data_IF_150665138521
#
_entry.id   IF_150665138521
#
_cell.length_a   1.000
_cell.length_b   1.000
_cell.length_c   1.000
_cell.angle_alpha   90.00
_cell.angle_beta   90.00
_cell.angle_gamma   90.00
#
_symmetry.space_group_name_H-M   'P 1'
#
loop_
_entity.id
_entity.type
_entity.pdbx_description
1 polymer ?
#
# COMPACT_ATOMS: atom_id res chain seq x y z
N UNK A 1 23.45 40.57 -10.92
CA UNK A 1 21.72 40.01 -9.44
C UNK A 1 22.10 38.74 -9.61
N UNK A 2 22.11 38.29 -8.46
CA UNK A 2 22.04 36.70 -8.37
C UNK A 2 20.82 36.32 -8.81
N UNK A 3 20.34 35.84 -9.64
CA UNK A 3 19.07 34.87 -9.86
C UNK A 3 17.97 34.61 -8.36
N UNK A 4 16.84 35.10 -8.38
CA UNK A 4 15.95 34.89 -7.25
C UNK A 4 15.85 33.42 -7.37
N UNK A 5 16.38 32.63 -6.47
CA UNK A 5 15.92 30.81 -6.87
C UNK A 5 14.18 30.79 -6.15
N UNK A 6 13.37 30.04 -7.09
CA UNK A 6 12.30 30.42 -6.51
C UNK A 6 12.47 29.10 -5.90
N UNK A 7 11.77 29.17 -4.57
CA UNK A 7 11.72 27.98 -3.42
C UNK A 7 10.33 27.12 -3.75
N UNK A 8 10.64 25.83 -4.47
CA UNK A 8 9.39 25.23 -4.66
C UNK A 8 9.10 24.47 -3.23
N UNK A 9 7.99 24.64 -2.78
CA UNK A 9 7.84 23.68 -1.50
C UNK A 9 6.07 23.02 -2.13
N UNK A 10 5.34 22.12 -0.91
CA UNK A 10 4.73 21.49 -1.12
C UNK A 10 3.25 21.60 -0.23
N UNK A 11 2.69 22.27 -0.69
CA UNK A 11 1.25 22.40 0.60
C UNK A 11 0.20 21.05 1.12
N UNK A 12 0.21 20.51 1.63
CA UNK A 12 -0.82 19.06 1.97
C UNK A 12 -2.54 20.08 1.64
N UNK A 13 -3.19 19.55 1.27
CA UNK A 13 -4.97 19.66 0.68
C UNK A 13 -5.64 18.43 1.42
N UNK A 14 -5.22 17.52 1.58
CA UNK A 14 -6.13 16.40 2.20
C UNK A 14 -5.62 15.00 2.08
N UNK A 15 -6.70 14.25 2.78
CA UNK A 15 -6.12 12.86 3.09
C UNK A 15 -6.50 11.66 2.44
N UNK A 16 -6.74 11.37 0.82
CA UNK A 16 -7.70 11.05 -0.04
C UNK A 16 -7.93 9.16 0.37
N UNK A 17 -7.08 9.41 1.36
CA UNK A 17 -7.37 7.58 1.21
C UNK A 17 -7.07 6.29 0.48
N UNK A 18 -8.26 5.46 0.18
CA UNK A 18 -7.98 4.60 -1.06
C UNK A 18 -9.27 4.65 -1.90
N UNK A 19 -8.59 5.07 -3.11
CA UNK A 19 -9.08 5.57 -4.75
C UNK A 19 -10.27 4.54 -5.00
N UNK A 20 -9.91 3.51 -4.99
CA UNK A 20 -10.49 2.66 -6.41
C UNK A 20 -10.62 2.72 -7.59
N UNK A 21 -12.13 2.57 -7.81
CA UNK A 21 -12.45 2.61 -9.35
C UNK A 21 -12.56 4.26 -9.93
N UNK A 22 -12.02 5.34 -9.12
CA UNK A 22 -12.19 6.51 -9.20
C UNK A 22 -10.75 7.48 -9.60
N UNK A 23 -9.79 6.20 -9.47
CA UNK A 23 -7.97 6.90 -9.71
C UNK A 23 -8.38 7.97 -10.48
N UNK A 24 -8.80 7.41 -11.93
CA UNK A 24 -8.18 8.48 -13.45
C UNK A 24 -9.29 9.72 -13.09
N UNK A 25 -10.45 9.58 -12.43
CA UNK A 25 -11.25 10.41 -11.95
C UNK A 25 -10.61 11.40 -11.34
N UNK A 26 -10.31 10.80 -10.07
CA UNK A 26 -9.24 11.88 -9.50
C UNK A 26 -8.47 13.11 -9.94
N UNK A 27 -7.38 12.15 -10.72
CA UNK A 27 -6.34 12.19 -11.41
C UNK A 27 -6.77 13.30 -12.19
N UNK A 28 -7.75 13.42 -13.26
CA UNK A 28 -8.11 14.48 -13.62
C UNK A 28 -8.42 15.45 -13.11
N UNK A 29 -9.36 15.35 -12.04
CA UNK A 29 -9.76 16.56 -10.98
C UNK A 29 -8.53 17.31 -10.65
N UNK A 30 -7.46 16.70 -10.31
CA UNK A 30 -6.31 17.56 -9.52
C UNK A 30 -5.53 17.78 -10.59
N UNK A 31 -5.24 17.06 -11.86
CA UNK A 31 -4.66 17.75 -13.24
C UNK A 31 -5.23 19.33 -13.45
N UNK A 32 -6.91 19.36 -13.35
CA UNK A 32 -7.13 20.65 -13.78
C UNK A 32 -7.20 21.31 -12.10
N UNK A 33 -7.35 21.04 -11.20
CA UNK A 33 -7.62 22.34 -9.76
C UNK A 33 -5.87 22.47 -9.90
N UNK A 34 -5.06 21.33 -9.70
CA UNK A 34 -3.88 21.92 -9.81
C UNK A 34 -2.58 21.79 -10.73
N UNK A 35 -2.87 22.65 -11.51
CA UNK A 35 -1.94 22.66 -12.63
C UNK A 35 -0.72 22.91 -12.75
N UNK A 36 -0.22 23.60 -11.39
CA UNK A 36 1.15 23.83 -11.12
C UNK A 36 1.67 22.90 -10.28
N UNK A 37 1.42 21.17 -10.59
CA UNK A 37 1.88 20.09 -9.70
C UNK A 37 0.82 20.03 -8.91
N UNK A 38 0.80 18.71 -8.87
CA UNK A 38 0.41 17.99 -7.41
C UNK A 38 1.70 16.24 -7.32
N UNK A 39 1.45 16.27 -6.13
CA UNK A 39 1.65 14.36 -5.86
C UNK A 39 0.93 14.29 -4.72
N UNK A 40 1.15 12.63 -4.74
CA UNK A 40 0.69 11.52 -3.89
C UNK A 40 2.38 11.51 -2.79
N UNK A 41 1.90 11.78 -1.88
CA UNK A 41 2.96 11.30 -0.46
C UNK A 41 2.25 10.74 0.71
N UNK A 42 3.45 10.39 1.50
CA UNK A 42 2.82 9.82 2.88
C UNK A 42 3.50 10.38 3.78
N UNK A 43 2.70 10.37 4.94
CA UNK A 43 2.88 11.07 5.72
C UNK A 43 3.74 9.70 7.27
N UNK A 44 4.84 10.25 7.74
CA UNK A 44 5.96 9.29 8.48
C UNK A 44 6.31 10.19 9.78
N UNK A 45 5.35 10.17 10.41
CA UNK A 45 6.36 11.20 11.77
C UNK A 45 6.13 12.78 11.29
N UNK A 46 6.75 13.38 12.09
CA UNK A 46 7.31 14.88 11.29
C UNK A 46 7.36 14.88 9.56
N UNK A 47 7.79 13.39 8.93
CA UNK A 47 8.52 13.87 7.85
C UNK A 47 7.38 13.22 6.54
N UNK A 48 7.63 13.40 5.21
CA UNK A 48 6.84 13.22 4.23
C UNK A 48 7.59 12.39 3.24
N UNK A 49 7.45 11.36 3.24
CA UNK A 49 7.49 10.62 1.87
C UNK A 49 7.19 10.25 0.87
N UNK A 50 8.01 10.08 -0.51
CA UNK A 50 8.30 9.69 -1.35
C UNK A 50 7.39 8.05 -1.85
N UNK A 51 6.43 7.79 -2.67
CA UNK A 51 6.05 6.67 -2.94
C UNK A 51 6.75 5.02 -2.93
N UNK A 52 8.48 5.64 -3.43
CA UNK A 52 9.35 4.42 -3.23
C UNK A 52 9.58 4.32 -1.74
N UNK A 53 9.79 5.43 -1.01
CA UNK A 53 10.07 4.92 0.65
C UNK A 53 8.73 4.73 1.04
N UNK A 54 7.71 5.17 1.28
CA UNK A 54 6.46 4.79 1.67
C UNK A 54 6.19 3.04 1.18
N UNK A 55 6.56 2.49 0.45
CA UNK A 55 6.33 0.90 -0.29
C UNK A 55 7.61 0.61 0.45
N UNK A 56 8.79 1.08 0.42
CA UNK A 56 9.59 0.26 1.34
C UNK A 56 9.44 -0.02 2.78
N UNK A 57 8.73 1.00 3.72
CA UNK A 57 8.09 0.50 5.11
C UNK A 57 7.12 -0.39 4.66
N UNK A 58 5.95 -0.28 3.76
CA UNK A 58 5.33 -1.39 3.63
C UNK A 58 5.61 -2.63 3.25
N UNK A 59 6.49 -3.10 2.87
CA UNK A 59 7.61 -4.11 2.61
C UNK A 59 7.90 -4.36 3.68
N UNK A 60 8.81 -3.65 4.57
CA UNK A 60 9.60 -4.03 6.29
C UNK A 60 8.20 -4.84 6.86
N UNK A 61 7.06 -4.36 7.44
CA UNK A 61 5.56 -5.04 7.97
C UNK A 61 5.57 -6.51 7.31
N UNK A 62 5.51 -6.72 6.24
CA UNK A 62 5.81 -7.97 5.22
C UNK A 62 7.28 -9.02 5.65
N UNK A 63 8.03 -8.48 5.95
CA UNK A 63 9.60 -8.72 6.34
C UNK A 63 9.11 -9.12 7.52
N UNK A 64 9.28 -8.13 8.85
CA UNK A 64 9.11 -8.69 10.03
C UNK A 64 8.23 -9.37 10.27
N UNK A 65 6.45 -9.71 9.73
CA UNK A 65 5.81 -10.73 9.80
C UNK A 65 6.42 -11.81 9.65
N UNK A 66 7.09 -12.24 8.14
CA UNK A 66 7.63 -13.12 7.99
C UNK A 66 8.38 -14.11 8.37
N UNK A 67 9.46 -12.90 9.57
CA UNK A 67 10.70 -13.23 9.91
C UNK A 67 10.20 -13.94 11.70
N UNK A 68 9.08 -13.22 11.56
CA UNK A 68 8.67 -13.40 13.29
C UNK A 68 7.22 -14.79 13.47
N UNK A 69 7.12 -15.42 11.81
CA UNK A 69 6.20 -16.27 12.22
C UNK A 69 6.95 -17.34 10.64
N UNK A 70 7.60 -17.84 11.38
CA UNK A 70 8.65 -18.66 10.26
C UNK A 70 7.91 -20.19 9.55
N UNK A 71 7.22 -20.58 10.29
CA UNK A 71 5.96 -21.36 9.83
C UNK A 71 5.01 -20.75 9.17
N UNK A 72 5.03 -19.60 8.48
CA UNK A 72 4.60 -18.85 7.37
C UNK A 72 5.11 -18.97 6.27
N UNK A 73 6.56 -18.64 6.89
CA UNK A 73 7.35 -18.18 5.69
C UNK A 73 7.58 -19.88 4.77
N UNK A 74 7.68 -20.63 6.38
CA UNK A 74 8.19 -21.97 5.22
C UNK A 74 7.06 -22.98 4.41
N UNK A 75 6.25 -22.21 4.89
CA UNK A 75 4.71 -22.50 4.06
C UNK A 75 4.64 -22.10 2.62
N UNK A 76 4.95 -20.93 2.73
CA UNK A 76 4.38 -19.67 1.39
C UNK A 76 5.75 -20.17 0.39
N UNK A 77 7.29 -20.44 1.36
CA UNK A 77 7.97 -20.57 0.01
C UNK A 77 7.84 -22.53 -0.13
N UNK A 78 7.54 -23.43 0.47
CA UNK A 78 7.56 -24.25 -0.03
C UNK A 78 6.29 -24.88 -0.72
N UNK A 79 4.78 -24.42 -0.88
CA UNK A 79 3.76 -24.01 -1.40
C UNK A 79 3.97 -23.48 -2.84
N UNK A 80 4.33 -22.42 -2.56
CA UNK A 80 4.14 -21.40 -3.88
C UNK A 80 5.56 -21.34 -4.59
N UNK A 81 5.28 -21.79 -6.28
CA UNK A 81 6.18 -21.49 -7.00
C UNK A 81 6.54 -19.83 -6.93
N UNK A 82 5.75 -19.20 -7.10
CA UNK A 82 5.31 -17.63 -6.84
C UNK A 82 3.85 -17.15 -6.37
N UNK A 83 3.78 -16.09 -5.84
CA UNK A 83 2.31 -15.78 -5.57
C UNK A 83 2.05 -14.10 -6.15
N UNK A 84 0.43 -14.05 -6.34
CA UNK A 84 0.06 -12.82 -7.37
C UNK A 84 -1.29 -12.42 -6.11
N UNK A 85 -1.43 -11.23 -6.82
CA UNK A 85 -2.28 -10.64 -6.07
C UNK A 85 -3.64 -10.91 -6.89
N UNK A 86 -4.19 -10.40 -7.94
CA UNK A 86 -5.54 -10.55 -8.40
C UNK A 86 -5.90 -11.19 -9.82
N UNK A 87 -4.67 -11.25 -10.30
CA UNK A 87 -4.07 -12.02 -11.40
C UNK A 87 -3.01 -13.10 -11.82
N UNK A 88 -2.78 -14.22 -12.33
CA UNK A 88 -1.80 -15.38 -12.38
C UNK A 88 -0.48 -14.32 -13.17
N UNK A 89 -0.68 -13.24 -13.95
CA UNK A 89 0.18 -12.80 -14.25
C UNK A 89 1.25 -11.58 -14.23
N UNK A 90 0.67 -11.18 -12.95
CA UNK A 90 0.62 -10.20 -11.91
C UNK A 90 3.04 -10.98 -11.95
N UNK A 91 3.24 -12.39 -11.40
CA UNK A 91 4.46 -12.70 -11.29
C UNK A 91 5.24 -12.19 -12.34
N UNK A 92 5.39 -11.39 -13.38
CA UNK A 92 5.75 -10.77 -14.39
C UNK A 92 6.05 -9.56 -13.99
N UNK A 93 5.75 -8.81 -12.53
CA UNK A 93 6.60 -7.59 -12.21
C UNK A 93 7.48 -8.12 -11.46
N UNK A 94 7.11 -9.20 -11.00
CA UNK A 94 8.85 -9.50 -10.64
C UNK A 94 8.68 -8.55 -8.98
N UNK A 95 10.48 -7.96 -8.82
CA UNK A 95 10.14 -7.01 -7.53
C UNK A 95 10.35 -5.60 -8.29
N UNK A 96 9.17 -4.93 -9.16
CA UNK A 96 9.05 -4.17 -9.69
C UNK A 96 7.87 -3.40 -9.35
N UNK A 97 8.23 -2.30 -8.34
CA UNK A 97 6.78 -1.75 -8.16
C UNK A 97 5.72 -0.91 -9.21
N UNK A 98 6.74 -0.56 -10.15
CA UNK A 98 6.32 0.31 -11.09
C UNK A 98 5.42 -0.22 -12.74
N UNK A 99 5.94 -1.93 -12.90
CA UNK A 99 5.16 -2.96 -13.27
C UNK A 99 3.67 -3.18 -12.82
N UNK A 100 2.10 -2.36 -13.65
CA UNK A 100 1.40 -2.32 -13.01
C UNK A 100 0.43 -2.59 -13.91
N UNK A 101 0.14 -4.19 -14.05
CA UNK A 101 -0.78 -4.64 -15.51
C UNK A 101 -2.38 -4.73 -15.49
N UNK A 102 -3.17 -4.50 -14.09
CA UNK A 102 -4.55 -4.37 -14.01
C UNK A 102 -4.98 -3.03 -13.48
N UNK A 103 -6.47 -2.74 -13.39
CA UNK A 103 -7.10 -1.69 -12.45
C UNK A 103 -6.35 -1.17 -11.28
N UNK A 104 -6.14 -2.72 -10.25
CA UNK A 104 -5.68 -2.44 -9.28
C UNK A 104 -3.89 -2.44 -8.77
N UNK A 105 -3.90 -2.19 -8.14
CA UNK A 105 -2.18 -1.59 -8.10
C UNK A 105 -2.01 -3.16 -7.06
N UNK A 106 -1.03 -3.86 -7.41
CA UNK A 106 -0.22 -5.41 -6.55
C UNK A 106 0.70 -5.28 -5.94
N UNK A 107 0.61 -4.26 -4.78
CA UNK A 107 1.93 -4.07 -4.24
C UNK A 107 2.41 -4.97 -3.60
N UNK A 108 1.09 -5.72 -2.83
CA UNK A 108 1.91 -6.58 -1.56
C UNK A 108 1.77 -8.15 -2.36
N UNK A 109 2.02 -8.57 -3.39
CA UNK A 109 2.56 -9.92 -4.13
C UNK A 109 3.96 -9.69 -4.25
N UNK A 110 4.15 -8.29 -4.92
CA UNK A 110 5.64 -8.07 -4.57
C UNK A 110 6.29 -7.71 -3.33
N UNK A 111 5.67 -7.36 -2.53
CA UNK A 111 6.45 -6.56 -1.45
C UNK A 111 6.49 -8.11 -0.46
N UNK A 112 5.42 -9.34 -0.60
CA UNK A 112 5.89 -10.12 -0.16
C UNK A 112 7.04 -11.55 -0.98
N UNK A 113 7.07 -11.09 -2.28
CA UNK A 113 8.69 -11.34 -3.13
C UNK A 113 9.84 -11.11 -2.49
N UNK A 114 9.62 -9.66 -2.64
CA UNK A 114 10.51 -8.97 -1.66
C UNK A 114 11.02 -9.03 -0.16
N UNK A 115 10.10 -9.51 0.39
CA UNK A 115 10.23 -9.92 2.27
C UNK A 115 10.82 -11.69 1.95
N UNK A 116 10.26 -12.41 1.46
CA UNK A 116 10.76 -13.79 1.23
C UNK A 116 12.52 -13.62 0.86
N UNK A 117 12.57 -13.06 0.00
CA UNK A 117 13.78 -12.54 -0.82
C UNK A 117 14.98 -12.31 0.62
N UNK A 118 14.65 -10.82 1.39
CA UNK A 118 14.93 -10.68 2.43
C UNK A 118 15.20 -11.26 3.89
N UNK A 119 14.01 -12.04 3.83
CA UNK A 119 14.26 -13.42 4.76
C UNK A 119 15.51 -14.43 4.41
N UNK A 120 15.95 -14.30 3.34
CA UNK A 120 17.14 -15.16 2.50
C UNK A 120 16.46 -16.45 2.36
N UNK A 121 15.48 -16.51 1.62
CA UNK A 121 14.78 -17.57 0.98
C UNK A 121 14.21 -17.26 -0.28
N UNK A 122 13.43 -18.45 -0.68
CA UNK A 122 13.03 -18.53 -2.61
C UNK A 122 11.90 -18.91 -2.54
N UNK A 123 10.91 -19.14 -3.21
CA UNK A 123 9.93 -19.73 -3.46
C UNK A 123 10.22 -21.27 -3.80
N UNK A 124 10.03 -22.39 -3.74
CA UNK A 124 10.26 -23.61 -4.29
C UNK A 124 9.26 -24.38 -4.45
N UNK A 125 8.08 -23.60 -4.21
CA UNK A 125 6.86 -24.91 -4.36
C UNK A 125 6.38 -25.25 -6.12
N UNK A 126 5.18 -25.87 -6.43
CA UNK A 126 4.83 -26.34 -7.31
C UNK A 126 3.84 -25.33 -8.13
N UNK A 127 3.24 -24.42 -7.55
CA UNK A 127 1.89 -23.71 -7.87
C UNK A 127 2.03 -22.20 -7.87
N UNK A 128 1.19 -21.51 -8.82
CA UNK A 128 0.97 -19.88 -8.16
C UNK A 128 -0.20 -20.12 -6.94
N UNK A 129 -0.03 -18.84 -5.83
CA UNK A 129 -0.61 -18.58 -5.28
C UNK A 129 -1.21 -17.25 -4.88
N UNK A 130 -2.55 -17.10 -5.13
CA UNK A 130 -3.27 -15.65 -4.45
C UNK A 130 -2.81 -15.29 -3.20
N UNK A 131 -2.53 -14.44 -3.29
CA UNK A 131 -2.58 -13.89 -1.73
C UNK A 131 -3.97 -12.06 -1.62
N UNK A 132 -4.27 -11.98 -2.06
CA UNK A 132 -5.24 -10.69 -1.81
C UNK A 132 -6.97 -11.56 -1.60
N UNK A 133 -7.50 -12.28 -2.07
CA UNK A 133 -9.14 -13.01 -2.30
C UNK A 133 -9.47 -13.57 -0.88
N UNK A 134 -10.60 -13.57 -0.06
CA UNK A 134 -10.68 -14.24 1.06
C UNK A 134 -10.96 -15.14 0.50
N UNK A 135 -10.83 -16.73 1.36
CA UNK A 135 -10.77 -17.93 1.00
C UNK A 135 -10.06 -18.51 0.59
N UNK A 136 -9.42 -17.82 0.10
CA UNK A 136 -8.22 -18.61 -0.48
C UNK A 136 -6.59 -18.56 -0.02
N UNK A 137 -5.79 -19.61 -0.11
CA UNK A 137 -5.07 -20.43 0.55
C UNK A 137 -3.71 -18.98 1.16
N UNK A 138 -4.07 -18.22 0.40
CA UNK A 138 -3.08 -16.99 0.57
C UNK A 138 -3.62 -15.72 1.29
N UNK A 139 -4.94 -16.03 1.89
CA UNK A 139 -5.53 -15.25 2.18
C UNK A 139 -4.90 -14.44 3.29
N UNK A 140 -3.99 -15.08 4.29
CA UNK A 140 -2.99 -14.95 5.16
C UNK A 140 -2.29 -13.67 5.38
N UNK A 141 -2.41 -13.66 4.16
CA UNK A 141 -1.11 -13.32 3.22
C UNK A 141 -1.30 -11.60 2.78
N UNK A 142 -2.86 -11.35 2.91
CA UNK A 142 -3.18 -10.20 2.08
C UNK A 142 -3.06 -8.91 3.14
N UNK A 143 -2.79 -7.72 2.39
CA UNK A 143 -2.60 -6.62 3.49
C UNK A 143 -3.39 -5.72 4.74
N UNK A 144 -4.65 -6.47 4.99
CA UNK A 144 -5.67 -6.44 5.67
C UNK A 144 -5.50 -7.59 6.84
N UNK A 145 -4.80 -8.36 6.07
CA UNK A 145 -4.12 -9.29 7.45
C UNK A 145 -2.85 -9.96 8.16
N UNK A 146 -2.05 -8.39 7.39
CA UNK A 146 -0.40 -8.03 7.81
C UNK A 146 -0.77 -7.15 8.99
N UNK A 147 -0.46 -7.30 10.30
CA UNK A 147 0.08 -6.22 11.38
C UNK A 147 0.61 -5.36 10.77
N UNK A 148 1.22 -4.14 11.16
CA UNK A 148 1.90 -3.00 10.44
C UNK A 148 3.14 -3.00 11.45
N UNK A 149 4.20 -3.05 11.33
CA UNK A 149 5.05 -3.38 12.20
C UNK A 149 6.00 -1.87 12.94
N UNK A 150 5.04 -1.05 12.79
CA UNK A 150 5.26 0.42 13.89
C UNK A 150 4.13 1.47 14.10
N UNK A 151 2.93 0.45 14.42
CA UNK A 151 1.61 0.93 14.37
C UNK A 151 1.18 2.24 14.97
N UNK A 152 1.97 2.60 16.27
CA UNK A 152 2.13 4.18 16.55
C UNK A 152 2.00 5.41 15.14
N UNK A 153 2.85 4.89 13.97
CA UNK A 153 2.79 5.98 12.93
C UNK A 153 2.52 5.92 12.28
N UNK A 154 0.94 4.92 12.32
CA UNK A 154 -0.27 5.35 11.39
C UNK A 154 -1.00 6.44 12.01
N UNK A 155 -1.10 7.43 11.40
CA UNK A 155 -2.20 8.67 11.11
C UNK A 155 -3.95 7.86 11.76
N UNK A 156 -4.29 8.65 12.67
CA UNK A 156 -5.72 8.10 13.36
C UNK A 156 -6.66 8.84 13.18
N UNK A 157 -6.10 10.56 12.69
CA UNK A 157 -7.29 11.52 12.50
C UNK A 157 -9.06 11.14 11.52
N UNK A 158 -9.54 11.66 11.94
CA UNK A 158 -11.31 10.93 10.99
C UNK A 158 -11.31 11.44 9.28
N UNK A 159 -10.00 12.87 9.17
CA UNK A 159 -10.44 13.29 8.03
C UNK A 159 -9.77 12.60 6.85
N UNK A 160 -9.23 11.23 6.76
CA UNK A 160 -9.64 10.47 5.64
C UNK A 160 -10.38 10.24 4.58
N UNK A 161 -10.53 10.08 3.66
CA UNK A 161 -11.24 10.08 2.71
C UNK A 161 -11.21 8.47 1.81
N UNK A 162 -12.31 8.08 1.60
CA UNK A 162 -12.57 6.81 0.97
C UNK A 162 -13.48 7.10 -0.22
N UNK A 163 -13.29 6.79 -1.51
CA UNK A 163 -13.40 7.02 -2.73
C UNK A 163 -14.11 6.19 -3.42
N UNK A 164 -14.44 4.87 -2.83
CA UNK A 164 -14.64 3.91 -3.23
C UNK A 164 -16.45 4.10 -3.03
N UNK A 165 -16.62 3.25 -3.72
CA UNK A 165 -18.50 3.28 -4.22
C UNK A 165 -19.55 2.40 -3.43
N UNK A 166 -18.80 1.69 -3.07
CA UNK A 166 -19.59 1.00 -1.70
C UNK A 166 -19.58 2.01 -0.45
N UNK A 167 -21.43 2.59 -0.67
CA UNK A 167 -21.75 2.69 0.63
C UNK A 167 -22.72 1.76 1.60
N UNK A 168 -21.41 0.80 1.87
CA UNK A 168 -22.06 0.01 2.72
C UNK A 168 -22.32 0.52 4.14
N UNK A 169 -23.80 0.70 4.46
CA UNK A 169 -24.63 1.40 4.81
C UNK A 169 -24.15 2.38 6.63
N UNK A 170 -22.96 2.88 6.69
CA UNK A 170 -22.86 2.66 8.11
C UNK A 170 -21.27 3.52 8.19
N UNK A 171 -20.37 4.02 6.87
CA UNK A 171 -19.82 4.85 6.80
C UNK A 171 -18.13 3.86 7.44
N UNK A 172 -18.25 2.81 7.47
CA UNK A 172 -17.24 2.34 7.73
C UNK A 172 -16.20 1.99 6.67
N UNK A 173 -15.01 2.42 6.44
CA UNK A 173 -14.05 1.69 5.57
C UNK A 173 -13.91 0.63 5.89
N UNK A 174 -13.73 -0.37 4.72
CA UNK A 174 -13.96 -1.36 4.81
C UNK A 174 -12.51 -2.48 4.89
N UNK A 175 -11.19 -1.61 4.63
CA UNK A 175 -10.11 -2.07 4.90
C UNK A 175 -9.61 -2.27 6.85
N UNK A 176 -10.49 -1.13 7.22
CA UNK A 176 -10.05 -1.21 8.62
C UNK A 176 -11.08 -2.23 9.42
N UNK A 177 -12.18 -2.39 8.93
CA UNK A 177 -13.14 -3.65 9.20
C UNK A 177 -12.47 -4.78 9.34
N UNK A 178 -12.27 -5.06 7.78
CA UNK A 178 -11.29 -6.66 7.67
C UNK A 178 -10.23 -6.78 8.72
N UNK A 179 -9.34 -6.01 8.99
CA UNK A 179 -8.12 -6.44 9.91
C UNK A 179 -9.08 -6.55 11.22
N UNK A 180 -9.66 -5.62 11.78
CA UNK A 180 -10.36 -5.67 13.42
C UNK A 180 -10.89 -6.62 13.22
N UNK A 181 -12.28 -6.86 12.24
CA UNK A 181 -12.26 -8.87 12.65
C UNK A 181 -11.54 -10.17 12.60
N UNK A 182 -10.63 -9.53 12.48
CA UNK A 182 -9.29 -10.79 12.56
C UNK A 182 -8.65 -9.99 13.92
N UNK A 183 -8.57 -9.42 14.41
CA UNK A 183 -8.13 -9.00 15.63
C UNK A 183 -7.05 -8.34 15.74
N UNK A 184 -6.53 -8.09 14.15
CA UNK A 184 -5.29 -6.98 14.55
C UNK A 184 -6.17 -5.57 14.13
N UNK A 185 -5.23 -4.97 14.95
CA UNK A 185 -5.54 -3.35 15.39
C UNK A 185 -5.10 -2.62 14.35
N UNK A 186 -4.25 -2.55 13.55
CA UNK A 186 -3.29 -1.82 12.71
C UNK A 186 -2.52 -2.67 11.95
N UNK A 187 -3.24 -2.52 10.26
CA UNK A 187 -2.70 -3.45 9.09
C UNK A 187 -1.56 -2.35 8.76
N UNK A 188 -0.77 -2.99 7.95
CA UNK A 188 0.04 -2.53 6.72
C UNK A 188 -0.69 -1.29 5.58
N UNK A 189 -2.12 -2.49 5.11
CA UNK A 189 -3.09 -1.64 3.95
C UNK A 189 -3.52 -0.39 5.01
N UNK A 190 -3.69 -0.25 6.40
CA UNK A 190 -4.24 1.03 6.89
C UNK A 190 -3.38 2.22 7.00
N UNK A 191 -1.82 1.50 7.49
CA UNK A 191 -0.35 2.30 7.18
C UNK A 191 -0.76 3.24 5.20
N UNK A 192 -0.76 2.31 4.63
CA UNK A 192 -0.83 2.81 3.34
C UNK A 192 -2.04 3.96 3.20
N UNK A 193 -3.05 3.62 3.31
CA UNK A 193 -4.29 4.10 2.91
C UNK A 193 -4.59 5.45 4.04
N UNK A 194 -4.29 5.59 5.12
CA UNK A 194 -3.91 6.64 6.21
C UNK A 194 -3.15 7.92 6.01
N UNK A 195 -1.97 7.14 5.66
CA UNK A 195 -0.47 8.12 5.87
C UNK A 195 -1.01 8.96 4.52
N UNK A 196 -1.57 8.33 3.37
CA UNK A 196 -1.71 8.97 2.42
C UNK A 196 -2.14 10.82 2.27
N UNK A 197 -1.23 11.55 1.10
CA UNK A 197 -1.46 12.54 1.40
C UNK A 197 -1.67 13.38 -0.19
N UNK A 198 -2.38 13.90 -0.33
CA UNK A 198 -2.55 14.80 -1.48
C UNK A 198 -1.45 16.12 -1.35
N UNK A 199 -0.61 16.51 -1.80
CA UNK A 199 -0.17 17.99 -2.21
C UNK A 199 -0.05 18.36 -3.59
N UNK A 200 -0.03 19.91 -3.23
CA UNK A 200 -0.48 20.78 -4.17
C UNK A 200 1.13 21.40 -4.32
N UNK A 201 1.58 22.16 -5.56
CA UNK A 201 2.69 22.77 -5.54
C UNK A 201 2.57 24.54 -4.90
N UNK A 202 3.33 24.88 -4.11
CA UNK A 202 3.09 26.53 -3.79
C UNK A 202 4.48 26.74 -4.11
N UNK A 203 4.20 28.10 -4.46
CA UNK A 203 5.78 28.99 -4.45
C UNK A 203 5.78 30.14 -3.20
N UNK A 204 7.12 30.04 -2.83
CA UNK A 204 6.88 30.46 -2.16
C UNK A 204 7.97 31.95 -1.98
#
# INVERSE_FOLDING_TARGET
>A
MPESVIKISWETVERPGYFGKKRDELEDFWNFNYPQGWRIAWQWGEQVLTRPLALQIYEDAYFEFLKNNPEILNWITSTASDVYDTSPSNVKSGLNYDEQETPNNHFHDIAIRRAVLRNGRKFLGDRLVEVRKPGTEGARLSPYSIPFHLPNLIYQGEDIKDYNYLKVSNHRIWWKTLGRERGIEHTVEEFYQHNKLLQKMAFG
#
